data_IF_599629286037
#
_entry.id   IF_599629286037
#
_cell.length_a   1.000
_cell.length_b   1.000
_cell.length_c   1.000
_cell.angle_alpha   90.00
_cell.angle_beta   90.00
_cell.angle_gamma   90.00
#
_symmetry.space_group_name_H-M   'P 1'
#
loop_
_entity.id
_entity.type
_entity.pdbx_description
1 polymer ?
#
# COMPACT_ATOMS: atom_id res chain seq x y z
N UNK A 1 -7.58 -6.39 -4.55
CA UNK A 1 -7.08 -5.24 -5.34
C UNK A 1 -5.77 -5.95 -6.11
N UNK A 2 -4.51 -5.52 -5.59
CA UNK A 2 -3.54 -6.00 -5.95
C UNK A 2 -2.94 -7.54 -6.88
N UNK A 3 -4.10 -8.71 -6.01
CA UNK A 3 -3.91 -10.00 -6.43
C UNK A 3 -4.60 -9.95 -7.56
N UNK A 4 -5.56 -9.04 -8.00
CA UNK A 4 -6.43 -9.21 -9.12
C UNK A 4 -5.25 -8.50 -10.32
N UNK A 5 -5.24 -7.56 -9.89
CA UNK A 5 -3.94 -7.11 -11.37
C UNK A 5 -2.84 -8.16 -11.29
N UNK A 6 -1.90 -9.04 -10.34
CA UNK A 6 -1.08 -9.77 -10.83
C UNK A 6 -1.97 -11.29 -11.72
N UNK A 7 -2.96 -11.70 -11.42
CA UNK A 7 -3.94 -12.01 -12.43
C UNK A 7 -3.64 -11.96 -13.56
N UNK A 8 -4.46 -10.96 -13.62
CA UNK A 8 -4.28 -10.22 -15.37
C UNK A 8 -3.44 -9.84 -15.79
N UNK A 9 -1.92 -10.16 -14.99
CA UNK A 9 -0.64 -9.68 -15.41
C UNK A 9 -0.24 -11.24 -16.00
N UNK A 10 -0.66 -12.47 -15.44
CA UNK A 10 0.00 -14.05 -15.66
C UNK A 10 -1.03 -14.41 -16.99
N UNK A 11 -2.32 -13.62 -16.94
CA UNK A 11 -3.35 -14.10 -18.27
C UNK A 11 -2.72 -13.12 -19.31
N UNK A 12 -1.90 -12.01 -18.92
CA UNK A 12 -1.89 -11.13 -20.22
C UNK A 12 -0.54 -12.19 -20.70
N UNK A 13 0.71 -12.37 -19.86
CA UNK A 13 1.96 -13.22 -20.18
C UNK A 13 1.60 -14.53 -20.77
N UNK A 14 0.69 -14.86 -20.17
CA UNK A 14 0.42 -16.00 -21.54
C UNK A 14 0.04 -15.71 -22.58
N UNK A 15 -0.96 -15.27 -22.90
CA UNK A 15 -1.42 -14.64 -24.17
C UNK A 15 -0.82 -14.12 -25.01
N UNK A 16 0.73 -13.19 -24.55
CA UNK A 16 1.43 -12.70 -25.59
C UNK A 16 2.64 -13.76 -25.60
N UNK A 17 3.04 -14.56 -24.54
CA UNK A 17 4.21 -15.55 -24.86
C UNK A 17 3.61 -16.97 -25.52
N UNK A 18 2.07 -17.43 -25.36
CA UNK A 18 1.84 -18.54 -25.40
C UNK A 18 2.76 -19.59 -24.65
N UNK A 19 3.54 -19.38 -23.17
CA UNK A 19 4.38 -20.24 -22.91
C UNK A 19 4.08 -19.82 -21.48
N UNK A 20 3.32 -21.08 -20.71
CA UNK A 20 2.55 -21.64 -19.90
C UNK A 20 3.54 -21.37 -18.43
N UNK A 21 5.30 -21.56 -18.91
CA UNK A 21 6.55 -21.29 -17.53
C UNK A 21 6.43 -20.06 -17.56
N UNK A 22 6.40 -19.27 -18.31
CA UNK A 22 6.45 -18.06 -17.67
C UNK A 22 5.32 -17.31 -17.12
N UNK A 23 4.11 -17.58 -17.81
CA UNK A 23 3.01 -17.01 -16.54
C UNK A 23 2.86 -17.37 -15.31
N UNK A 24 3.39 -18.94 -15.07
CA UNK A 24 3.42 -19.41 -13.96
C UNK A 24 4.33 -18.68 -13.29
N UNK A 25 5.85 -18.34 -13.36
CA UNK A 25 6.55 -17.75 -12.81
C UNK A 25 6.10 -16.17 -12.65
N UNK A 26 5.69 -15.61 -13.66
CA UNK A 26 4.78 -13.89 -13.58
C UNK A 26 3.92 -14.06 -12.25
N UNK A 27 3.06 -15.43 -12.07
CA UNK A 27 2.17 -15.87 -11.13
C UNK A 27 2.68 -15.62 -9.59
N UNK A 28 3.17 -16.43 -9.73
CA UNK A 28 4.07 -16.52 -8.06
C UNK A 28 5.09 -15.26 -7.86
N UNK A 29 6.02 -14.96 -8.62
CA UNK A 29 6.56 -13.56 -8.48
C UNK A 29 5.94 -12.69 -7.91
N UNK A 30 4.83 -12.20 -8.63
CA UNK A 30 3.20 -11.35 -8.79
C UNK A 30 2.79 -11.42 -6.83
N UNK A 31 2.25 -12.68 -6.93
CA UNK A 31 1.52 -13.27 -5.82
C UNK A 31 2.69 -12.88 -4.90
N UNK A 32 4.01 -12.86 -4.51
CA UNK A 32 5.26 -12.93 -3.32
C UNK A 32 4.89 -11.18 -3.20
N UNK A 33 5.37 -10.59 -4.21
CA UNK A 33 5.19 -9.03 -4.64
C UNK A 33 4.11 -8.70 -4.03
N UNK A 34 2.70 -8.79 -4.61
CA UNK A 34 1.46 -8.37 -3.96
C UNK A 34 1.53 -8.06 -2.34
N UNK A 35 1.77 -9.42 -1.98
CA UNK A 35 1.19 -9.86 -0.55
C UNK A 35 2.57 -9.36 0.47
N UNK A 36 3.56 -8.80 -0.08
CA UNK A 36 4.80 -7.95 0.58
C UNK A 36 4.01 -6.56 0.86
N UNK A 37 4.08 -6.13 -0.18
CA UNK A 37 3.15 -4.71 -0.95
C UNK A 37 2.32 -4.54 0.05
N UNK A 38 1.41 -5.24 -0.21
CA UNK A 38 -0.05 -5.12 0.37
C UNK A 38 0.34 -4.82 2.15
N UNK A 39 1.57 -5.87 2.74
CA UNK A 39 1.78 -5.91 3.96
C UNK A 39 2.08 -4.31 4.50
N UNK A 40 3.13 -3.60 3.62
CA UNK A 40 4.00 -2.35 3.63
C UNK A 40 2.69 -1.33 3.77
N UNK A 41 1.79 -1.50 2.62
CA UNK A 41 0.85 -0.46 2.43
C UNK A 41 -0.13 -0.28 4.01
N UNK A 42 -0.04 -1.60 4.23
CA UNK A 42 -1.23 -1.51 5.42
C UNK A 42 -0.12 -0.98 7.26
N UNK A 43 1.08 -1.73 7.35
CA UNK A 43 1.82 -1.00 8.25
C UNK A 43 1.74 0.32 8.23
N UNK A 44 2.23 1.19 6.46
CA UNK A 44 1.90 2.51 6.26
C UNK A 44 0.63 3.28 6.85
N UNK A 45 0.17 2.51 6.16
CA UNK A 45 -1.48 3.15 7.25
C UNK A 45 -1.87 2.94 8.18
N UNK A 46 -1.42 2.46 9.06
CA UNK A 46 -1.43 1.59 10.50
C UNK A 46 -0.61 2.84 11.57
N UNK A 47 0.70 3.09 10.94
CA UNK A 47 1.40 4.42 11.10
C UNK A 47 1.00 6.02 10.97
N UNK A 48 0.19 5.76 9.74
CA UNK A 48 -0.39 7.13 9.80
C UNK A 48 -1.65 7.77 10.49
N UNK A 49 -2.72 6.49 10.83
CA UNK A 49 -3.75 6.78 11.76
C UNK A 49 -2.68 7.04 12.91
N UNK A 50 -2.34 6.37 13.56
CA UNK A 50 -1.22 6.33 15.15
C UNK A 50 -1.08 7.83 14.84
N UNK A 51 -0.12 8.24 14.00
CA UNK A 51 0.48 9.84 14.07
C UNK A 51 -0.39 10.98 14.04
N UNK A 52 -1.54 10.56 13.24
CA UNK A 52 -2.78 11.48 13.30
C UNK A 52 -3.70 11.73 14.59
N UNK A 53 -3.46 10.46 15.46
CA UNK A 53 -3.96 10.22 16.65
C UNK A 53 -3.23 10.86 17.45
N UNK A 54 -1.99 11.33 18.07
CA UNK A 54 -0.94 11.15 18.63
C UNK A 54 -1.09 13.03 18.19
N UNK A 55 -1.05 13.45 17.36
CA UNK A 55 -0.97 14.42 16.79
C UNK A 55 -2.60 15.40 16.48
N UNK A 56 -3.52 14.77 17.02
CA UNK A 56 -4.95 15.38 17.64
C UNK A 56 -5.24 15.18 19.45
N UNK A 57 -4.36 14.15 19.65
CA UNK A 57 -3.68 14.10 20.99
C UNK A 57 -2.93 15.89 21.32
N UNK A 58 -2.53 15.77 20.47
CA UNK A 58 -1.18 17.14 20.94
C UNK A 58 -1.78 18.33 20.88
N UNK A 59 -2.87 18.41 19.64
CA UNK A 59 -3.96 19.68 19.38
C UNK A 59 -4.60 20.28 20.55
N UNK A 60 -5.41 19.24 20.58
CA UNK A 60 -6.34 19.12 21.95
C UNK A 60 -5.43 19.23 23.31
N UNK A 61 -4.57 18.83 23.61
CA UNK A 61 -3.84 19.96 24.90
C UNK A 61 -2.96 20.67 24.76
N UNK A 62 -3.01 21.50 23.45
CA UNK A 62 -2.43 22.99 23.11
C UNK A 62 -3.37 23.80 22.72
N UNK A 63 -4.56 23.48 22.76
CA UNK A 63 -5.66 24.51 22.09
C UNK A 63 -5.33 24.70 20.61
N UNK A 64 -4.36 24.02 20.20
CA UNK A 64 -4.21 24.38 18.53
C UNK A 64 -5.15 24.03 17.80
N UNK A 65 -5.15 24.35 16.43
CA UNK A 65 -6.01 23.85 15.19
C UNK A 65 -5.04 22.67 14.82
N UNK A 66 -5.85 21.36 15.31
CA UNK A 66 -5.08 20.40 14.47
C UNK A 66 -4.51 20.48 13.09
N UNK A 67 -5.65 21.19 11.55
CA UNK A 67 -5.23 21.54 10.72
C UNK A 67 -4.52 22.24 10.50
N UNK A 68 -3.68 23.51 11.33
CA UNK A 68 -2.38 23.99 11.49
C UNK A 68 -1.52 23.52 11.65
N UNK A 69 -1.33 21.90 12.81
CA UNK A 69 -0.17 21.09 13.33
C UNK A 69 0.04 20.43 12.11
N UNK A 70 -1.31 19.72 11.03
CA UNK A 70 -0.93 18.36 10.44
C UNK A 70 -0.08 19.37 8.75
N UNK A 71 -0.51 20.61 8.91
CA UNK A 71 -0.25 21.24 7.58
C UNK A 71 1.85 21.68 7.71
N UNK A 72 1.85 22.18 8.86
CA UNK A 72 3.14 22.63 9.45
C UNK A 72 4.30 21.13 9.73
N UNK A 73 3.07 19.84 9.86
CA UNK A 73 4.37 18.67 9.92
C UNK A 73 4.92 18.57 8.57
N UNK A 74 3.84 18.71 7.28
CA UNK A 74 3.46 18.25 5.56
C UNK A 74 4.25 19.07 4.77
N UNK A 75 4.61 20.72 5.67
CA UNK A 75 5.08 21.79 4.35
C UNK A 75 6.27 22.77 5.28
#
# INVERSE_FOLDING_TARGET
MLHALVILAAILTWIVTQNMMYAAIVLVVGWITASIVGRILLWGFYLLIAGGMILYGYAYLTEQSFMKLLWRILF
#
